data_IF_153180582461
#
_entry.id   IF_153180582461
#
_cell.length_a   1.000
_cell.length_b   1.000
_cell.length_c   1.000
_cell.angle_alpha   90.00
_cell.angle_beta   90.00
_cell.angle_gamma   90.00
#
_symmetry.space_group_name_H-M   'P 1'
#
loop_
_entity.id
_entity.type
_entity.pdbx_description
1 polymer ?
#
# COMPACT_ATOMS: atom_id res chain seq x y z
N UNK A 1 19.33 -5.27 5.86
CA UNK A 1 18.04 -5.79 5.26
C UNK A 1 16.40 -4.99 6.09
N UNK A 2 15.46 -5.06 6.33
CA UNK A 2 14.44 -4.11 7.28
C UNK A 2 13.41 -4.57 6.66
N UNK A 3 12.73 -5.04 7.84
CA UNK A 3 11.35 -5.52 7.54
C UNK A 3 10.23 -4.23 7.38
N UNK A 4 9.90 -4.37 5.93
CA UNK A 4 8.61 -3.60 5.90
C UNK A 4 7.64 -3.75 6.13
N UNK A 5 6.27 -3.66 7.08
CA UNK A 5 4.64 -4.24 6.20
C UNK A 5 3.76 -3.07 5.74
N UNK A 6 3.21 -3.97 4.92
CA UNK A 6 2.23 -3.39 3.71
C UNK A 6 0.55 -3.72 4.54
N UNK A 7 0.28 -2.16 4.90
CA UNK A 7 -0.96 -2.10 5.66
C UNK A 7 -2.00 -2.11 4.66
N UNK A 8 -2.75 -2.66 4.14
CA UNK A 8 -4.03 -2.25 3.22
C UNK A 8 -5.17 -2.28 3.74
N UNK A 9 -5.63 -0.63 4.19
CA UNK A 9 -6.70 -0.51 5.00
C UNK A 9 -7.71 -0.37 3.62
N UNK A 10 -8.60 -1.47 4.08
CA UNK A 10 -9.49 -1.72 3.14
C UNK A 10 -10.93 -2.04 3.36
N UNK A 11 -11.03 -1.86 4.96
CA UNK A 11 -12.19 -2.27 5.68
C UNK A 11 -12.28 -2.79 6.18
N UNK A 12 -11.96 -3.81 5.79
CA UNK A 12 -11.32 -5.37 5.81
C UNK A 12 -10.20 -5.50 7.23
N UNK A 13 -10.87 -6.03 8.55
CA UNK A 13 -10.10 -6.28 9.99
C UNK A 13 -9.15 -7.06 9.94
N UNK A 14 -8.87 -7.90 8.33
CA UNK A 14 -7.89 -9.49 8.95
C UNK A 14 -7.20 -9.40 7.24
N UNK A 15 -7.25 -8.66 7.16
CA UNK A 15 -6.03 -9.08 5.36
C UNK A 15 -4.59 -9.01 6.34
N UNK A 16 -4.23 -10.36 5.58
CA UNK A 16 -3.03 -10.50 6.26
C UNK A 16 -1.72 -8.56 6.21
N UNK A 17 -0.88 -8.63 7.30
CA UNK A 17 0.30 -7.38 7.38
C UNK A 17 1.46 -7.83 6.87
N UNK A 18 1.71 -8.15 4.94
CA UNK A 18 2.47 -8.89 4.16
C UNK A 18 3.94 -7.93 4.69
N UNK A 19 4.76 -8.63 5.75
CA UNK A 19 6.06 -8.26 6.36
C UNK A 19 6.81 -8.70 5.12
N UNK A 20 7.57 -7.86 4.60
CA UNK A 20 8.34 -8.35 3.28
C UNK A 20 9.98 -7.50 4.24
N UNK A 21 10.86 -8.07 3.61
CA UNK A 21 12.65 -7.62 3.87
C UNK A 21 13.06 -6.85 2.52
N UNK A 22 13.30 -5.68 2.83
CA UNK A 22 13.87 -4.84 1.89
C UNK A 22 15.27 -4.52 2.37
N UNK A 23 16.31 -3.86 1.30
CA UNK A 23 17.44 -3.38 1.93
C UNK A 23 17.36 -1.98 1.99
N UNK A 24 16.50 -1.19 1.11
CA UNK A 24 16.14 0.20 1.46
C UNK A 24 14.74 0.23 1.42
N UNK A 25 14.89 1.65 2.05
CA UNK A 25 12.96 2.16 2.14
C UNK A 25 12.44 2.54 0.72
N UNK A 26 13.62 3.13 -0.33
CA UNK A 26 13.01 3.06 -1.54
C UNK A 26 12.46 1.82 -2.30
N UNK A 27 13.00 0.63 -2.00
CA UNK A 27 12.43 -0.46 -2.54
C UNK A 27 11.26 -1.14 -2.27
N UNK A 28 11.21 -0.84 -0.97
CA UNK A 28 10.15 -1.17 -0.70
C UNK A 28 8.65 0.30 -0.97
N UNK A 29 9.32 1.52 -1.30
CA UNK A 29 8.14 2.14 -1.71
C UNK A 29 7.90 1.49 -3.43
N UNK A 30 8.90 1.51 -3.87
CA UNK A 30 9.02 0.62 -5.92
C UNK A 30 8.10 -0.33 -5.51
N UNK A 31 7.86 -1.33 -4.52
CA UNK A 31 6.88 -2.49 -4.36
C UNK A 31 5.73 -2.25 -4.20
N UNK A 32 5.40 -0.80 -3.05
CA UNK A 32 3.83 -0.65 -2.81
C UNK A 32 3.15 0.01 -3.81
N UNK A 33 4.39 0.93 -5.37
CA UNK A 33 3.68 0.96 -6.14
C UNK A 33 3.65 -0.14 -7.37
N UNK A 34 3.89 -0.85 -7.23
CA UNK A 34 4.18 -2.51 -8.08
C UNK A 34 2.28 -2.70 -7.86
N UNK A 35 2.36 -3.15 -6.51
CA UNK A 35 0.91 -3.74 -5.75
C UNK A 35 0.09 -2.38 -5.91
N UNK A 36 -0.21 -1.30 -6.07
CA UNK A 36 -1.17 -0.33 -5.83
C UNK A 36 -1.11 -0.42 -7.73
N UNK A 37 -0.48 -0.27 -8.57
CA UNK A 37 -0.59 -0.90 -10.10
C UNK A 37 -1.29 -2.25 -10.26
N UNK A 38 -1.01 -3.31 -9.81
CA UNK A 38 -1.86 -4.32 -9.90
C UNK A 38 -3.08 -4.20 -9.00
N UNK A 39 -3.62 -3.97 -7.90
CA UNK A 39 -4.93 -3.47 -7.61
C UNK A 39 -5.69 -3.02 -8.25
N UNK A 40 -5.14 -1.94 -8.99
CA UNK A 40 -6.07 -0.95 -10.07
C UNK A 40 -5.88 -1.62 -11.27
N UNK A 41 -5.31 -2.30 -11.61
CA UNK A 41 -5.49 -3.14 -12.82
C UNK A 41 -6.55 -4.52 -12.55
N UNK A 42 -6.30 -5.13 -11.53
CA UNK A 42 -7.46 -6.49 -11.43
C UNK A 42 -8.76 -5.90 -10.82
N UNK A 43 -9.01 -4.64 -10.61
CA UNK A 43 -10.36 -3.75 -11.00
C UNK A 43 -11.39 -4.94 -9.22
N UNK A 44 -10.47 -4.28 -8.28
CA UNK A 44 -10.81 -4.64 -6.69
C UNK A 44 -11.79 -3.00 -6.92
N UNK A 45 -12.56 -2.49 -7.49
CA UNK A 45 -13.48 -1.48 -7.87
C UNK A 45 -14.15 -0.75 -6.84
N UNK A 46 -14.54 -1.70 -6.06
CA UNK A 46 -15.96 -1.96 -4.61
C UNK A 46 -15.00 -1.25 -3.19
N UNK A 47 -13.78 -1.12 -3.58
CA UNK A 47 -13.10 -0.41 -1.77
C UNK A 47 -12.33 1.22 -2.91
N UNK A 48 -13.11 1.81 -2.93
CA UNK A 48 -12.89 3.50 -2.81
C UNK A 48 -11.83 4.14 -2.20
N UNK A 49 -12.09 3.42 -0.94
CA UNK A 49 -10.73 4.00 0.34
C UNK A 49 -9.46 2.43 0.38
N UNK A 50 -9.28 2.22 -1.07
CA UNK A 50 -8.14 1.18 -0.70
C UNK A 50 -7.09 2.05 -0.63
N UNK A 51 -5.99 1.74 0.22
CA UNK A 51 -4.88 2.60 0.97
C UNK A 51 -4.10 1.43 1.48
N UNK A 52 -2.55 2.04 0.72
CA UNK A 52 -1.45 1.03 1.57
C UNK A 52 -0.39 1.92 2.20
N UNK A 53 -0.33 1.43 3.16
CA UNK A 53 0.36 2.06 3.91
C UNK A 53 1.86 1.22 4.70
N UNK A 54 2.90 1.76 4.53
CA UNK A 54 4.29 0.94 4.32
C UNK A 54 4.59 1.20 5.86
N UNK A 55 4.90 0.58 6.77
CA UNK A 55 5.10 0.05 8.23
C UNK A 55 6.60 -0.21 8.57
N UNK A 56 7.90 0.91 8.78
CA UNK A 56 8.87 -0.09 9.32
C UNK A 56 8.93 -1.10 9.95
N UNK A 57 9.77 -2.12 10.73
CA UNK A 57 10.21 -2.57 12.00
C UNK A 57 9.77 -2.31 13.17
N UNK A 58 10.04 -1.03 13.44
CA UNK A 58 9.81 -0.18 14.51
C UNK A 58 8.06 0.33 14.64
N UNK A 59 7.10 0.23 13.76
CA UNK A 59 5.90 0.44 13.75
C UNK A 59 5.70 2.16 13.59
N UNK A 60 6.61 2.40 12.45
CA UNK A 60 6.75 3.76 12.27
C UNK A 60 5.64 3.67 10.65
N UNK A 61 5.21 4.49 10.13
CA UNK A 61 4.22 4.51 9.04
C UNK A 61 5.88 5.31 8.15
N UNK A 62 6.49 4.86 7.15
CA UNK A 62 7.44 5.58 6.05
C UNK A 62 7.18 6.66 4.90
N UNK A 63 5.54 5.39 4.37
CA UNK A 63 5.30 5.74 3.48
C UNK A 63 3.78 5.56 3.14
N UNK A 64 2.78 6.27 2.41
CA UNK A 64 1.44 5.75 2.45
C UNK A 64 0.79 6.47 1.18
N UNK A 65 0.25 4.91 0.05
CA UNK A 65 -0.15 5.31 -1.56
C UNK A 65 -1.47 4.80 -1.26
N UNK A 66 -2.51 5.58 -1.92
CA UNK A 66 -3.63 5.41 -2.33
C UNK A 66 -3.64 4.82 -3.84
N UNK A 67 -4.74 3.59 -3.64
CA UNK A 67 -5.15 2.49 -5.04
C UNK A 67 -6.24 3.32 -5.42
N UNK A 68 -7.63 3.96 -5.12
CA UNK A 68 -8.64 4.23 -5.40
C UNK A 68 -9.19 5.86 -5.32
N UNK A 69 -7.90 6.72 -5.17
CA UNK A 69 -7.80 7.85 -5.37
C UNK A 69 -7.64 8.32 -6.36
N UNK A 70 -8.63 8.76 -7.64
CA UNK A 70 -8.84 8.86 -8.86
C UNK A 70 -8.80 10.41 -8.49
N UNK A 71 -7.89 11.01 -8.86
CA UNK A 71 -8.05 12.91 -8.71
C UNK A 71 -9.26 12.97 -9.42
N UNK A 72 -10.24 13.16 -8.73
CA UNK A 72 -11.41 14.24 -9.26
C UNK A 72 -10.84 15.38 -9.50
N UNK A 73 -9.80 15.34 -10.63
CA UNK A 73 -9.90 16.46 -11.94
C UNK A 73 -11.31 17.03 -11.90
N UNK A 74 -12.28 16.90 -11.92
CA UNK A 74 -13.32 17.64 -12.51
C UNK A 74 -13.00 18.93 -12.61
N UNK A 75 -12.89 19.44 -14.14
CA UNK A 75 -13.44 20.50 -14.67
C UNK A 75 -13.24 20.49 -16.20
#
# INVERSE_FOLDING_TARGET
MQKFFFDMKDGVPHRDKVGIEFKTQSEAIDYCKEIVRHFRDESLRDDQDLEISVVNALGREVHRQFVHRQNDDGD
#
